data_IF_875859855086
#
_entry.id   IF_875859855086
#
_cell.length_a   1.000
_cell.length_b   1.000
_cell.length_c   1.000
_cell.angle_alpha   90.00
_cell.angle_beta   90.00
_cell.angle_gamma   90.00
#
_symmetry.space_group_name_H-M   'P 1'
#
loop_
_entity.id
_entity.type
_entity.pdbx_description
1 polymer ?
#
# COMPACT_ATOMS: atom_id res chain seq x y z
N UNK A 1 0.07 6.57 16.89
CA UNK A 1 -0.11 7.07 15.78
C UNK A 1 0.78 7.39 14.69
N UNK A 2 1.77 7.91 15.20
CA UNK A 2 2.91 8.52 14.43
C UNK A 2 3.52 7.41 13.49
N UNK A 3 3.75 6.64 13.89
CA UNK A 3 4.07 4.81 12.89
C UNK A 3 3.25 4.47 11.72
N UNK A 4 1.76 4.51 11.98
CA UNK A 4 0.91 3.99 11.10
C UNK A 4 0.60 5.28 10.62
N UNK A 5 0.53 6.52 10.40
CA UNK A 5 1.05 7.62 9.63
C UNK A 5 2.17 8.00 8.75
N UNK A 6 2.91 7.44 9.01
CA UNK A 6 4.28 7.71 8.68
C UNK A 6 4.09 6.15 7.40
N UNK A 7 3.85 4.72 8.05
CA UNK A 7 3.17 3.82 7.14
C UNK A 7 2.99 4.53 5.69
N UNK A 8 1.51 4.78 5.97
CA UNK A 8 0.34 5.28 5.03
C UNK A 8 0.69 6.40 4.05
N UNK A 9 1.69 7.41 4.27
CA UNK A 9 2.39 8.01 3.63
C UNK A 9 3.98 7.70 2.52
N UNK A 10 4.48 6.36 3.32
CA UNK A 10 5.66 5.73 2.17
C UNK A 10 4.94 4.54 1.45
N UNK A 11 3.97 3.90 1.86
CA UNK A 11 3.44 3.47 0.80
C UNK A 11 3.01 4.01 0.11
N UNK A 12 2.18 4.94 0.20
CA UNK A 12 1.61 5.96 -0.93
C UNK A 12 2.57 6.26 -2.00
N UNK A 13 3.43 6.84 -1.68
CA UNK A 13 4.57 7.65 -2.64
C UNK A 13 5.69 6.26 -3.38
N UNK A 14 5.17 4.85 -2.74
CA UNK A 14 6.16 3.70 -3.07
C UNK A 14 5.47 3.17 -4.10
N UNK A 15 3.89 3.66 -4.11
CA UNK A 15 2.75 2.71 -4.91
C UNK A 15 2.91 3.39 -6.55
N UNK A 16 2.71 5.13 -5.75
CA UNK A 16 2.75 6.31 -6.89
C UNK A 16 3.83 5.92 -8.18
N UNK A 17 5.04 5.81 -7.25
CA UNK A 17 6.25 5.30 -8.16
C UNK A 17 6.33 4.01 -8.91
N UNK A 18 5.47 3.04 -8.40
CA UNK A 18 5.64 1.86 -8.56
C UNK A 18 4.51 1.55 -10.46
N UNK A 19 3.46 2.63 -9.83
CA UNK A 19 2.80 2.68 -11.32
C UNK A 19 3.38 3.65 -12.31
N UNK A 20 4.07 4.24 -11.59
CA UNK A 20 4.95 5.54 -12.75
C UNK A 20 5.95 4.72 -13.58
N UNK A 21 6.76 3.50 -13.05
CA UNK A 21 7.79 2.58 -13.30
C UNK A 21 7.10 2.18 -14.35
N UNK A 22 6.51 1.17 -14.24
CA UNK A 22 5.36 0.08 -15.18
C UNK A 22 4.61 1.25 -15.70
N UNK A 23 4.54 2.07 -15.73
CA UNK A 23 3.92 2.69 -17.25
C UNK A 23 2.01 2.66 -16.79
N UNK A 24 1.67 2.06 -15.64
CA UNK A 24 0.75 1.68 -15.33
C UNK A 24 -0.41 2.59 -15.19
N UNK A 25 0.17 4.13 -15.39
CA UNK A 25 -1.06 5.23 -15.07
C UNK A 25 -2.25 4.73 -16.16
N UNK A 26 -3.81 4.99 -15.79
CA UNK A 26 -4.50 5.42 -16.90
C UNK A 26 -5.20 3.84 -17.12
N UNK A 27 -4.69 2.59 -16.75
CA UNK A 27 -4.70 1.03 -16.75
C UNK A 27 -5.50 0.53 -16.03
N UNK A 28 -6.58 1.81 -15.81
CA UNK A 28 -7.50 1.02 -14.29
C UNK A 28 -7.44 0.68 -13.38
N UNK A 29 -8.36 -0.85 -12.16
CA UNK A 29 -7.45 -0.99 -10.73
C UNK A 29 -6.33 -1.73 -10.44
N UNK A 30 -5.63 -1.24 -9.79
CA UNK A 30 -4.34 -2.06 -9.14
C UNK A 30 -5.29 -2.17 -7.83
N UNK A 31 -4.94 -4.09 -7.70
CA UNK A 31 -5.23 -4.78 -6.36
C UNK A 31 -3.86 -4.90 -5.37
N UNK A 32 -3.87 -4.27 -4.26
CA UNK A 32 -2.77 -3.93 -3.53
C UNK A 32 -2.91 -4.42 -2.17
N UNK A 33 -2.17 -5.21 -1.60
CA UNK A 33 -2.30 -6.01 -0.43
C UNK A 33 -1.03 -5.15 0.63
N UNK A 34 -1.92 -4.90 1.67
CA UNK A 34 -0.49 -4.82 3.32
C UNK A 34 -0.67 -5.83 4.06
N UNK A 35 0.23 -5.85 4.53
CA UNK A 35 0.86 -7.03 5.88
C UNK A 35 1.28 -6.07 6.97
N UNK A 36 0.39 -5.84 8.20
CA UNK A 36 0.90 -5.45 9.36
C UNK A 36 1.43 -6.66 10.35
N UNK A 37 2.62 -6.90 10.93
CA UNK A 37 2.99 -7.84 11.37
C UNK A 37 3.71 -6.97 13.16
N UNK A 38 3.15 -7.65 14.09
CA UNK A 38 3.64 -7.56 15.52
C UNK A 38 4.03 -8.49 16.53
N UNK A 39 5.20 -9.29 16.02
CA UNK A 39 5.60 -10.42 16.89
C UNK A 39 5.10 -10.99 18.64
N UNK A 40 5.62 -9.71 18.81
CA UNK A 40 5.38 -9.61 20.42
C UNK A 40 4.23 -10.00 21.02
N UNK A 41 2.98 -8.95 19.89
CA UNK A 41 1.75 -8.85 20.34
C UNK A 41 0.72 -10.11 19.46
N UNK A 42 1.22 -11.11 19.10
CA UNK A 42 0.67 -11.98 18.15
C UNK A 42 0.07 -11.45 17.42
N UNK A 43 0.17 -10.20 16.89
CA UNK A 43 -0.45 -9.18 15.67
C UNK A 43 -0.26 -9.99 14.11
N UNK A 44 -1.06 -10.46 13.65
CA UNK A 44 -1.10 -10.40 11.92
C UNK A 44 -2.27 -9.94 11.55
N UNK A 45 -2.26 -8.54 10.52
CA UNK A 45 -3.43 -7.99 10.13
C UNK A 45 -3.20 -7.76 8.75
N UNK A 46 -3.64 -8.39 7.69
CA UNK A 46 -3.92 -7.83 6.30
C UNK A 46 -4.79 -7.04 5.66
N UNK A 47 -4.51 -6.51 5.00
CA UNK A 47 -5.79 -5.12 4.34
C UNK A 47 -5.19 -5.34 2.99
N UNK A 48 -6.29 -5.62 2.24
CA UNK A 48 -6.47 -5.96 0.78
C UNK A 48 -7.50 -4.75 0.11
N UNK A 49 -7.44 -4.38 -1.12
CA UNK A 49 -7.96 -3.41 -1.64
C UNK A 49 -7.44 -2.91 -3.11
N UNK A 50 -8.31 -2.25 -3.76
CA UNK A 50 -8.21 -1.89 -5.55
C UNK A 50 -7.75 -0.35 -5.52
N UNK A 51 -6.79 0.17 -5.89
CA UNK A 51 -6.14 1.59 -6.13
C UNK A 51 -7.03 1.79 -7.43
N UNK A 52 -7.58 2.93 -7.76
CA UNK A 52 -7.95 3.19 -8.94
C UNK A 52 -6.98 4.17 -9.82
N UNK A 53 -6.39 3.53 -10.88
CA UNK A 53 -5.31 4.81 -11.28
C UNK A 53 -5.52 5.70 -12.38
N UNK A 54 -7.06 5.80 -12.82
CA UNK A 54 -7.45 7.08 -12.64
C UNK A 54 -7.70 6.50 -14.40
#
# INVERSE_FOLDING_TARGET
RKFLKQVGVTSQQAIEKAVADAGLKGQGRLTVRAVITAERAGLHHVVEGDIDLG
#
